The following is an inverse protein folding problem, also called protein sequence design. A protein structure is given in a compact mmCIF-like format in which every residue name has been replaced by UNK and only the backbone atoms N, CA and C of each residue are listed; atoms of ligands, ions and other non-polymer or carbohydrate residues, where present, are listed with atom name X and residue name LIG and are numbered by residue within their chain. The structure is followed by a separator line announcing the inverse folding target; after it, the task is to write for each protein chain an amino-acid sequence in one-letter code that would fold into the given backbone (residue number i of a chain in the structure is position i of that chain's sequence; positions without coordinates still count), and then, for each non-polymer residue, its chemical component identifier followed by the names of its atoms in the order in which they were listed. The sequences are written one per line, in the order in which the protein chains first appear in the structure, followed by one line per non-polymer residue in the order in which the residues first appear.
data_IF_553155904298
#
_entry.id   IF_553155904298
#
_cell.length_a   1.000
_cell.length_b   1.000
_cell.length_c   1.000
_cell.angle_alpha   90.00
_cell.angle_beta   90.00
_cell.angle_gamma   90.00
#
_symmetry.space_group_name_H-M   'P 1'
#
loop_
_entity.id
_entity.type
_entity.pdbx_description
1 polymer ?
#
# COMPACT_ATOMS: atom_id res chain seq x y z
N UNK A 1 -68.32 68.65 27.69
CA UNK A 1 -68.05 68.06 26.22
C UNK A 1 -67.05 67.44 25.88
N UNK A 2 -67.68 65.91 25.65
CA UNK A 2 -66.21 65.19 25.46
C UNK A 2 -65.67 65.41 23.82
N UNK A 3 -63.95 65.02 24.43
CA UNK A 3 -63.58 64.19 23.34
C UNK A 3 -62.80 63.00 23.70
N UNK A 4 -63.33 62.50 22.39
CA UNK A 4 -62.69 60.72 22.57
C UNK A 4 -60.86 60.98 22.32
N UNK A 5 -60.07 59.96 22.85
CA UNK A 5 -59.09 59.89 22.11
C UNK A 5 -58.98 58.03 21.88
N UNK A 6 -58.79 58.19 20.34
CA UNK A 6 -58.59 56.31 20.47
C UNK A 6 -56.78 56.05 20.31
N UNK A 7 -56.77 55.22 21.53
CA UNK A 7 -55.84 54.15 21.56
C UNK A 7 -55.27 53.46 20.16
N UNK A 8 -54.50 53.95 19.52
CA UNK A 8 -54.30 52.71 18.59
C UNK A 8 -52.98 51.66 19.38
N UNK A 9 -53.46 50.61 19.45
CA UNK A 9 -52.32 49.74 19.60
C UNK A 9 -51.73 49.22 18.43
N UNK A 10 -50.27 49.39 18.42
CA UNK A 10 -49.10 49.07 17.38
C UNK A 10 -48.72 47.62 18.09
N UNK A 11 -48.65 46.48 17.41
CA UNK A 11 -48.33 44.96 17.78
C UNK A 11 -46.76 45.20 17.43
N UNK A 12 -46.32 44.95 18.25
CA UNK A 12 -44.72 44.62 17.69
C UNK A 12 -44.81 43.31 17.62
N UNK A 13 -44.50 43.27 15.94
CA UNK A 13 -44.05 41.73 15.42
C UNK A 13 -42.58 41.28 15.79
N UNK A 14 -42.03 40.41 16.35
CA UNK A 14 -41.26 39.41 17.16
C UNK A 14 -40.09 38.98 16.04
N UNK A 15 -39.37 39.91 16.16
CA UNK A 15 -37.92 39.43 15.08
C UNK A 15 -37.50 37.91 14.75
N UNK A 16 -37.79 37.72 13.72
CA UNK A 16 -37.06 36.19 13.22
C UNK A 16 -35.99 36.41 13.38
N UNK A 17 -35.45 35.39 14.65
CA UNK A 17 -33.52 35.26 14.73
C UNK A 17 -33.20 34.31 13.83
N UNK A 18 -32.35 34.90 12.93
CA UNK A 18 -31.57 34.09 11.98
C UNK A 18 -30.28 33.57 12.42
N UNK A 19 -30.43 32.37 13.36
CA UNK A 19 -29.66 31.15 13.30
C UNK A 19 -28.76 31.17 11.99
N UNK A 20 -27.66 31.94 11.77
CA UNK A 20 -26.36 32.12 11.37
C UNK A 20 -25.94 30.42 11.88
N UNK A 21 -25.94 29.49 10.98
CA UNK A 21 -25.26 28.12 11.71
C UNK A 21 -24.08 28.08 10.75
N UNK A 22 -23.11 28.57 11.93
CA UNK A 22 -21.52 28.80 10.85
C UNK A 22 -20.78 27.18 10.85
N UNK A 23 -21.37 27.34 9.16
CA UNK A 23 -20.46 25.64 8.88
C UNK A 23 -19.32 26.03 8.91
N UNK A 24 -19.02 24.97 9.69
CA UNK A 24 -17.62 24.85 10.36
C UNK A 24 -16.57 24.28 8.91
N UNK A 25 -15.95 25.42 8.26
CA UNK A 25 -14.83 24.45 7.67
C UNK A 25 -14.07 23.85 7.83
N UNK A 26 -14.11 22.23 8.06
CA UNK A 26 -13.02 21.66 7.96
C UNK A 26 -12.45 21.33 7.15
N UNK A 27 -11.10 22.80 7.82
CA UNK A 27 -9.75 22.36 6.92
C UNK A 27 -9.46 21.00 7.00
N UNK A 28 -9.52 20.61 5.57
CA UNK A 28 -8.65 19.37 5.11
C UNK A 28 -7.15 19.81 5.78
N UNK A 29 -6.50 19.25 6.51
CA UNK A 29 -4.91 18.91 7.11
C UNK A 29 -4.32 18.74 5.65
N UNK A 30 -2.68 19.15 5.76
CA UNK A 30 -2.12 18.68 4.61
C UNK A 30 -2.58 16.89 4.37
N UNK A 31 -2.65 16.51 3.05
CA UNK A 31 -3.26 15.36 2.42
C UNK A 31 -2.07 14.46 2.83
N UNK A 32 -2.04 13.23 3.40
CA UNK A 32 -0.95 12.53 3.92
C UNK A 32 -0.25 12.03 3.05
N UNK A 33 1.59 12.27 3.03
CA UNK A 33 1.74 11.93 1.90
C UNK A 33 2.34 10.25 1.53
N UNK A 34 2.14 9.49 0.71
CA UNK A 34 2.14 8.22 0.08
C UNK A 34 3.53 7.47 1.59
N UNK A 35 3.23 6.45 2.18
CA UNK A 35 4.55 6.38 2.63
C UNK A 35 5.61 5.45 1.66
N UNK A 36 6.95 5.63 2.36
CA UNK A 36 8.45 5.05 1.58
C UNK A 36 8.70 4.48 2.57
N UNK A 37 9.11 2.95 1.92
CA UNK A 37 9.71 2.17 2.57
C UNK A 37 10.82 1.60 1.58
N UNK A 38 11.60 0.51 2.35
CA UNK A 38 13.03 0.26 2.19
C UNK A 38 12.99 -1.04 1.97
N UNK A 39 13.99 -2.41 1.34
CA UNK A 39 14.21 -3.47 1.61
C UNK A 39 15.96 -3.32 0.68
N UNK A 40 17.08 -3.75 2.25
CA UNK A 40 18.41 -4.33 1.73
C UNK A 40 18.54 -5.90 1.40
N UNK A 41 18.58 -5.90 -0.22
CA UNK A 41 18.94 -7.10 0.05
C UNK A 41 19.69 -7.75 -0.48
N UNK A 42 19.53 -8.99 -0.50
CA UNK A 42 21.46 -9.63 -0.55
C UNK A 42 21.19 -11.01 -1.02
N UNK A 43 22.13 -11.57 -1.78
CA UNK A 43 22.45 -12.73 -2.56
C UNK A 43 23.48 -13.54 -2.10
N UNK A 44 23.24 -14.97 -0.98
CA UNK A 44 24.04 -15.61 -0.51
C UNK A 44 24.51 -14.83 0.62
N UNK A 45 23.95 -14.05 1.09
CA UNK A 45 24.81 -12.75 2.01
C UNK A 45 25.79 -11.48 1.49
N UNK A 46 25.83 -11.66 0.48
CA UNK A 46 26.50 -10.46 0.01
C UNK A 46 25.44 -9.45 -0.98
N UNK A 47 25.69 -7.98 0.08
CA UNK A 47 25.06 -6.87 -0.43
C UNK A 47 24.47 -7.03 -1.82
N UNK A 48 23.49 -6.63 -2.35
CA UNK A 48 23.36 -6.16 -3.76
C UNK A 48 22.77 -4.53 -3.89
N UNK A 49 22.13 -4.12 -3.04
CA UNK A 49 21.84 -2.82 -2.75
C UNK A 49 20.40 -2.77 -1.97
N UNK A 50 20.22 -1.39 -2.06
CA UNK A 50 19.16 -1.00 -1.58
C UNK A 50 17.69 -0.18 -2.82
N UNK A 51 16.18 -1.10 -2.49
CA UNK A 51 15.11 -0.77 -3.13
C UNK A 51 14.27 0.07 -2.31
N UNK A 52 14.07 1.63 -2.63
CA UNK A 52 12.92 1.97 -2.38
C UNK A 52 11.77 2.12 -2.82
N UNK A 53 10.68 2.39 -2.40
CA UNK A 53 8.95 1.68 -2.87
C UNK A 53 7.84 2.58 -2.50
N UNK A 54 7.47 3.59 -3.04
CA UNK A 54 6.01 4.43 -2.47
C UNK A 54 4.94 3.63 -2.76
N UNK A 55 4.33 3.83 -1.65
CA UNK A 55 3.09 2.98 -1.05
C UNK A 55 1.88 3.47 -1.93
N UNK A 56 1.00 3.13 -2.22
CA UNK A 56 -0.37 4.02 -2.95
C UNK A 56 -1.49 3.87 -1.63
N UNK A 57 -0.76 4.49 -0.84
CA UNK A 57 -2.17 4.97 0.65
C UNK A 57 -2.93 5.31 -0.18
N UNK A 58 -2.84 6.35 -1.25
CA UNK A 58 -4.13 7.07 -1.12
C UNK A 58 -4.95 6.49 -1.67
N UNK A 59 -4.56 5.69 -2.84
CA UNK A 59 -5.66 4.16 -3.41
C UNK A 59 -6.11 3.34 -2.43
N UNK A 60 -4.86 3.04 -2.26
CA UNK A 60 -5.20 1.30 -1.52
C UNK A 60 -4.77 1.35 -0.14
N UNK A 61 -5.30 2.08 0.90
CA UNK A 61 -4.45 2.53 1.77
C UNK A 61 -4.46 1.23 2.86
N UNK A 62 -5.54 0.35 2.97
CA UNK A 62 -5.34 -0.87 3.63
C UNK A 62 -4.65 -1.86 2.97
N UNK A 63 -4.01 -2.30 1.63
CA UNK A 63 -2.78 -2.90 1.54
C UNK A 63 -1.66 -2.33 1.53
N UNK A 64 -1.54 -1.07 1.45
CA UNK A 64 0.11 -0.22 1.57
C UNK A 64 0.15 0.04 2.96
N UNK A 65 -1.29 -0.20 4.42
CA UNK A 65 -0.59 -0.25 5.31
C UNK A 65 -0.25 -1.47 5.77
N UNK A 66 -0.62 -2.74 5.22
CA UNK A 66 0.00 -4.32 5.52
C UNK A 66 1.39 -3.96 5.08
N UNK A 67 1.81 -3.40 3.88
CA UNK A 67 3.12 -3.68 3.50
C UNK A 67 4.15 -2.70 4.22
N UNK A 68 3.58 -1.73 4.68
CA UNK A 68 4.31 -0.49 5.46
C UNK A 68 4.55 -1.38 6.76
N UNK A 69 3.72 -2.02 7.34
CA UNK A 69 3.94 -2.56 8.86
C UNK A 69 4.67 -3.90 9.04
N UNK A 70 4.54 -4.59 7.53
CA UNK A 70 5.41 -5.46 7.58
C UNK A 70 7.21 -5.03 7.45
N UNK A 71 6.83 -4.22 6.59
CA UNK A 71 8.61 -4.19 6.14
C UNK A 71 8.82 -3.45 8.02
N UNK A 72 8.42 -2.46 8.65
CA UNK A 72 8.88 -1.93 10.00
C UNK A 72 9.28 -3.12 10.95
N UNK A 73 8.03 -4.27 11.30
CA UNK A 73 7.84 -5.68 11.55
C UNK A 73 7.38 -4.96 13.07
N UNK A 74 6.91 -3.64 13.09
CA UNK A 74 5.89 -3.31 14.51
C UNK A 74 5.33 -4.24 15.23
N UNK A 75 4.64 -4.95 14.37
CA UNK A 75 3.57 -6.39 15.02
C UNK A 75 4.37 -7.22 15.91
N UNK A 76 5.78 -7.52 16.02
CA UNK A 76 6.61 -8.29 16.02
C UNK A 76 6.64 -9.66 14.79
N UNK A 77 6.52 -9.47 13.58
CA UNK A 77 6.87 -10.14 12.42
C UNK A 77 6.91 -9.06 11.34
N UNK A 78 7.26 -9.61 10.08
CA UNK A 78 7.52 -9.47 9.08
C UNK A 78 8.77 -9.90 7.98
N UNK A 79 9.06 -9.19 7.38
CA UNK A 79 9.53 -9.46 5.88
C UNK A 79 11.33 -9.33 5.95
N UNK A 80 11.58 -8.81 7.07
CA UNK A 80 13.33 -8.85 7.72
C UNK A 80 13.62 -9.97 7.25
N UNK A 81 14.69 -11.06 7.11
CA UNK A 81 14.75 -12.17 7.21
C UNK A 81 14.35 -13.27 5.81
N UNK A 82 13.38 -12.54 5.38
CA UNK A 82 12.62 -13.51 4.62
C UNK A 82 13.12 -13.21 2.92
N UNK A 83 13.03 -14.60 2.47
CA UNK A 83 12.96 -14.95 0.91
C UNK A 83 12.49 -14.35 -0.15
N UNK A 84 12.89 -13.95 -1.22
CA UNK A 84 12.70 -14.05 -2.57
C UNK A 84 12.70 -15.76 -3.29
N UNK A 85 11.12 -16.25 -2.88
CA UNK A 85 11.43 -17.79 -3.40
C UNK A 85 11.15 -17.86 -4.59
N UNK A 86 10.72 -16.92 -5.41
CA UNK A 86 10.29 -17.16 -7.16
C UNK A 86 10.80 -16.03 -7.81
N UNK A 87 11.50 -16.40 -8.69
CA UNK A 87 12.21 -14.91 -9.64
C UNK A 87 12.30 -15.44 -11.17
N UNK A 88 11.39 -15.06 -11.89
CA UNK A 88 10.97 -15.26 -13.24
C UNK A 88 11.58 -14.22 -14.63
N UNK A 89 12.89 -14.30 -15.16
CA UNK A 89 12.89 -13.25 -15.75
C UNK A 89 12.02 -12.58 -16.90
N UNK A 90 12.33 -11.74 -17.09
CA UNK A 90 10.74 -10.85 -17.94
C UNK A 90 9.38 -11.35 -17.26
N UNK A 91 9.06 -10.90 -15.77
CA UNK A 91 8.05 -11.35 -15.39
C UNK A 91 8.03 -10.77 -14.26
N UNK A 92 8.42 -11.27 -12.99
CA UNK A 92 8.99 -10.57 -11.62
C UNK A 92 9.50 -11.67 -10.85
N UNK A 93 9.54 -10.68 -9.48
CA UNK A 93 10.40 -11.61 -8.26
C UNK A 93 9.62 -11.41 -7.26
N UNK A 94 9.24 -12.60 -6.63
CA UNK A 94 7.85 -12.68 -5.74
C UNK A 94 8.66 -13.13 -4.48
N UNK A 95 8.41 -12.04 -3.55
CA UNK A 95 8.45 -13.00 -1.87
C UNK A 95 7.39 -12.43 -0.76
N UNK A 96 7.86 -12.17 0.62
CA UNK A 96 7.33 -12.08 1.23
C UNK A 96 6.38 -13.25 2.30
N UNK A 97 6.97 -14.38 1.89
CA UNK A 97 6.49 -15.58 2.73
C UNK A 97 7.54 -15.84 3.56
N UNK A 98 7.22 -14.92 4.93
CA UNK A 98 7.74 -15.05 6.38
C UNK A 98 7.69 -16.10 7.21
N UNK A 99 7.30 -17.19 6.85
CA UNK A 99 6.45 -18.04 7.98
C UNK A 99 7.04 -19.30 7.05
N UNK A 100 7.01 -19.66 5.68
CA UNK A 100 7.41 -21.13 5.30
C UNK A 100 8.74 -21.08 3.86
N UNK A 101 8.95 -19.38 3.67
CA UNK A 101 9.94 -19.32 2.86
C UNK A 101 9.51 -19.89 1.28
N UNK A 102 9.23 -20.69 0.90
CA UNK A 102 8.45 -21.52 0.13
C UNK A 102 7.48 -20.98 -1.00
N UNK A 103 6.49 -19.71 -0.29
CA UNK A 103 5.74 -19.41 -1.07
C UNK A 103 4.19 -20.00 -0.65
N UNK A 104 4.40 -21.04 0.59
CA UNK A 104 3.02 -21.61 0.64
C UNK A 104 2.37 -21.15 2.10
N UNK A 105 3.09 -19.90 2.73
CA UNK A 105 2.78 -19.20 4.02
C UNK A 105 2.72 -18.14 3.71
N UNK A 106 2.72 -17.07 4.89
CA UNK A 106 3.11 -15.83 5.33
C UNK A 106 1.13 -15.24 5.87
N UNK A 107 1.49 -14.29 6.13
CA UNK A 107 -0.01 -13.94 6.71
C UNK A 107 -0.09 -12.15 6.63
N UNK A 108 -1.36 -11.74 7.14
CA UNK A 108 -1.45 -10.20 6.91
C UNK A 108 -1.42 -9.65 8.66
N UNK A 109 -1.20 -7.95 8.79
CA UNK A 109 -1.53 -7.81 9.88
C UNK A 109 -2.68 -7.53 10.21
N UNK A 110 -4.04 -7.97 9.85
CA UNK A 110 -5.54 -8.31 9.86
C UNK A 110 -5.68 -9.82 10.16
N UNK A 111 -4.84 -10.36 9.82
CA UNK A 111 -4.97 -12.03 9.76
C UNK A 111 -4.42 -13.04 8.70
N UNK A 112 -4.97 -13.97 8.81
CA UNK A 112 -4.06 -14.73 7.58
C UNK A 112 -4.60 -14.28 6.18
N UNK A 113 -5.87 -14.15 5.84
CA UNK A 113 -6.14 -13.01 4.35
C UNK A 113 -6.69 -12.16 4.68
N UNK A 114 -6.74 -11.26 3.73
CA UNK A 114 -7.54 -10.42 3.60
C UNK A 114 -8.13 -9.68 1.90
N UNK A 115 -9.36 -8.86 1.82
CA UNK A 115 -9.79 -9.11 0.60
C UNK A 115 -8.90 -8.06 -0.55
N UNK A 116 -9.42 -8.43 -1.98
CA UNK A 116 -9.14 -7.27 -2.70
C UNK A 116 -9.62 -5.80 -2.52
N UNK A 117 -8.83 -5.08 -2.31
CA UNK A 117 -9.38 -3.89 -1.89
C UNK A 117 -9.62 -2.92 -3.07
N UNK A 118 -9.30 -2.67 -4.40
CA UNK A 118 -9.39 -2.47 -5.38
C UNK A 118 -8.65 -3.22 -6.64
N UNK A 119 -8.80 -2.63 -7.84
CA UNK A 119 -7.64 -2.94 -8.95
C UNK A 119 -7.86 -1.45 -9.97
N UNK A 120 -7.77 -0.52 -9.45
CA UNK A 120 -7.72 0.75 -9.72
C UNK A 120 -6.39 0.84 -10.78
N UNK A 121 -5.39 0.87 -9.66
CA UNK A 121 -3.96 0.85 -10.69
C UNK A 121 -3.90 -0.38 -11.46
N UNK A 122 -2.48 -0.32 -12.03
CA UNK A 122 -2.77 -1.34 -13.10
C UNK A 122 -0.87 -1.60 -13.49
N UNK A 123 -0.69 -3.01 -13.71
CA UNK A 123 0.26 -3.61 -13.78
C UNK A 123 1.28 -2.84 -15.13
N UNK A 124 1.75 -1.21 -15.13
CA UNK A 124 2.14 -0.99 -16.54
C UNK A 124 3.53 -1.47 -16.64
N UNK A 125 3.86 -1.60 -16.08
CA UNK A 125 5.93 -1.89 -16.36
C UNK A 125 6.66 -2.33 -15.18
N UNK A 126 8.04 -2.21 -15.50
CA UNK A 126 8.64 -2.52 -14.63
C UNK A 126 8.79 -1.95 -13.31
N UNK A 127 9.19 -2.35 -11.66
CA UNK A 127 8.74 -1.44 -10.63
C UNK A 127 7.67 -1.46 -9.93
N UNK A 128 6.10 -2.03 -10.79
CA UNK A 128 5.25 -1.89 -10.20
C UNK A 128 5.35 -3.40 -9.09
N UNK A 129 4.67 -2.59 -7.67
CA UNK A 129 4.42 -3.62 -6.65
C UNK A 129 3.18 -4.38 -6.16
N UNK A 130 2.48 -5.12 -6.35
CA UNK A 130 1.45 -6.09 -6.54
C UNK A 130 1.31 -6.95 -5.21
N UNK A 131 0.37 -7.64 -4.65
CA UNK A 131 -0.13 -8.41 -3.97
C UNK A 131 -0.06 -9.62 -4.87
N UNK A 132 0.53 -10.99 -4.62
CA UNK A 132 0.53 -12.23 -4.69
C UNK A 132 -0.67 -12.68 -3.79
N UNK A 133 -1.71 -13.35 -4.53
CA UNK A 133 -2.87 -14.20 -3.91
C UNK A 133 -3.18 -15.46 -4.52
N UNK A 134 -4.13 -16.61 -3.79
CA UNK A 134 -4.35 -17.99 -4.52
C UNK A 134 -5.75 -17.66 -5.15
N UNK A 135 -6.17 -16.57 -6.04
CA UNK A 135 -7.40 -15.98 -6.12
C UNK A 135 -8.04 -15.39 -5.29
N UNK A 136 -9.39 -14.97 -5.72
CA UNK A 136 -9.97 -13.65 -5.20
C UNK A 136 -10.22 -13.47 -3.59
N UNK A 137 -9.64 -12.55 -3.72
CA UNK A 137 -10.00 -11.93 -1.67
C UNK A 137 -9.31 -13.40 -0.57
N UNK A 138 -7.96 -13.11 -1.33
CA UNK A 138 -6.63 -13.96 -0.55
C UNK A 138 -5.64 -13.68 -0.40
N UNK A 139 -5.64 -12.36 -0.42
CA UNK A 139 -4.24 -11.75 0.13
C UNK A 139 -3.53 -11.79 1.66
N UNK A 140 -2.30 -11.95 1.59
CA UNK A 140 -2.05 -12.55 2.68
C UNK A 140 -0.28 -10.79 3.40
N UNK A 141 0.78 -11.43 3.07
CA UNK A 141 1.77 -10.97 2.97
C UNK A 141 2.66 -11.14 1.83
N UNK A 142 2.64 -11.89 1.23
CA UNK A 142 3.29 -12.60 -0.40
C UNK A 142 2.90 -11.29 -1.62
N UNK A 143 3.98 -10.81 -2.47
CA UNK A 143 4.07 -10.08 -3.14
C UNK A 143 4.62 -9.95 -4.39
N UNK A 144 4.42 -9.03 -5.01
CA UNK A 144 5.75 -9.43 -6.72
C UNK A 144 6.07 -8.48 -6.92
N UNK A 145 7.49 -8.05 -7.30
CA UNK A 145 7.77 -6.69 -8.08
C UNK A 145 7.66 -7.28 -9.50
N UNK A 146 7.26 -6.50 -10.36
CA UNK A 146 7.30 -6.53 -11.35
C UNK A 146 8.51 -6.61 -12.06
N UNK A 147 9.09 -7.46 -13.20
CA UNK A 147 10.60 -6.42 -14.13
C UNK A 147 9.51 -6.28 -15.56
N UNK A 148 8.26 -6.34 -15.93
CA UNK A 148 8.41 -6.34 -17.11
C UNK A 148 6.96 -5.64 -17.03
N UNK A 149 5.88 -4.96 -18.01
CA UNK A 149 4.19 -4.81 -18.10
C UNK A 149 3.63 -6.44 -18.24
N UNK A 150 2.92 -6.70 -17.46
CA UNK A 150 2.33 -8.14 -17.00
C UNK A 150 1.18 -7.28 -16.93
N UNK A 151 0.29 -6.83 -18.08
CA UNK A 151 -0.98 -6.34 -17.80
C UNK A 151 -2.19 -7.80 -17.56
N UNK A 152 -1.49 -8.99 -18.24
CA UNK A 152 -2.75 -9.72 -17.71
C UNK A 152 -2.97 -10.09 -16.28
N UNK A 153 -2.26 -9.71 -15.15
CA UNK A 153 -2.74 -9.95 -14.13
C UNK A 153 -3.36 -8.71 -13.70
N UNK A 154 -4.11 -7.23 -14.00
CA UNK A 154 -4.90 -6.83 -14.02
C UNK A 154 -6.53 -7.21 -14.01
N UNK A 155 -7.00 -6.50 -12.59
CA UNK A 155 -8.19 -7.11 -12.44
C UNK A 155 -8.10 -8.34 -11.24
N UNK A 156 -6.72 -9.24 -11.14
CA UNK A 156 -6.85 -10.07 -10.33
C UNK A 156 -5.67 -10.35 -9.22
N UNK A 157 -4.70 -9.12 -9.18
CA UNK A 157 -4.10 -8.71 -8.41
C UNK A 157 -4.07 -7.13 -7.84
N UNK A 158 -3.58 -6.87 -6.44
CA UNK A 158 -3.86 -5.61 -6.65
C UNK A 158 -2.65 -5.20 -6.34
N UNK A 159 -2.48 -4.22 -7.18
CA UNK A 159 -1.64 -2.96 -7.39
C UNK A 159 -1.31 -1.60 -6.13
N UNK A 160 -0.23 -1.61 -5.28
CA UNK A 160 -0.17 -0.98 -4.15
C UNK A 160 0.93 0.04 -4.26
N UNK A 161 1.80 -0.17 -5.50
CA UNK A 161 2.82 0.46 -4.70
C UNK A 161 3.73 0.65 -6.57
N UNK A 162 4.84 1.22 -5.97
CA UNK A 162 6.02 1.37 -7.19
C UNK A 162 7.73 1.15 -6.64
N UNK A 163 8.63 1.09 -7.33
CA UNK A 163 9.84 1.28 -7.12
C UNK A 163 10.42 2.53 -7.50
N UNK A 164 10.96 3.32 -6.67
CA UNK A 164 11.28 4.46 -6.66
C UNK A 164 12.76 4.91 -7.00
N UNK A 165 13.27 4.02 -6.30
CA UNK A 165 15.48 4.09 -6.30
C UNK A 165 15.07 1.94 -6.19
N UNK A 166 16.24 2.05 -6.91
CA UNK A 166 17.07 0.68 -7.00
C UNK A 166 16.81 -0.46 -7.70
N UNK A 167 16.02 0.14 -8.65
CA UNK A 167 15.20 -0.95 -10.15
C UNK A 167 16.91 -1.41 -10.67
N UNK A 168 17.69 -1.15 -10.79
CA UNK A 168 19.13 -1.93 -10.80
C UNK A 168 19.22 -3.51 -10.06
N UNK A 169 18.57 -2.60 -8.75
CA UNK A 169 19.23 -3.73 -7.92
C UNK A 169 17.95 -5.15 -7.90
N UNK A 170 16.91 -4.65 -8.62
CA UNK A 170 15.63 -5.82 -8.92
C UNK A 170 16.03 -6.52 -10.47
N UNK A 171 16.65 -5.28 -11.22
CA UNK A 171 17.21 -6.14 -12.32
C UNK A 171 18.71 -6.76 -12.14
N UNK A 172 19.00 -6.73 -10.91
CA UNK A 172 20.46 -8.05 -10.53
C UNK A 172 19.30 -9.32 -9.78
N UNK A 173 18.62 -9.17 -9.22
CA UNK A 173 17.88 -10.13 -8.22
C UNK A 173 17.38 -11.11 -9.70
N UNK A 174 16.26 -10.16 -10.52
CA UNK A 174 16.42 -10.74 -11.68
C UNK A 174 17.36 -11.63 -12.43
N UNK A 175 18.21 -11.27 -12.60
CA UNK A 175 19.90 -12.48 -13.38
C UNK A 175 19.37 -13.31 -12.73
N UNK A 176 19.67 -13.92 -10.96
CA UNK A 176 19.13 -14.57 -10.60
C UNK A 176 18.52 -15.66 -10.83
N UNK A 177 17.15 -15.16 -11.23
CA UNK A 177 15.81 -16.53 -11.61
C UNK A 177 16.15 -17.02 -12.44
N UNK A 178 15.09 -17.88 -12.82
CA UNK A 178 14.80 -18.75 -13.85
C UNK A 178 13.47 -18.80 -14.36
N UNK A 179 13.52 -19.64 -15.76
CA UNK A 179 11.91 -19.76 -16.13
C UNK A 179 11.20 -20.34 -14.97
N UNK A 180 12.10 -21.41 -14.92
CA UNK A 180 10.56 -22.42 -13.38
C UNK A 180 10.86 -21.58 -12.42
N UNK A 181 11.21 -19.90 -12.16
CA UNK A 181 11.24 -19.28 -11.06
C UNK A 181 12.07 -19.85 -9.78
N UNK A 182 12.99 -20.81 -9.85
CA UNK A 182 13.93 -21.20 -9.04
C UNK A 182 15.27 -20.35 -9.07
N UNK A 183 15.90 -19.35 -8.00
CA UNK A 183 17.16 -18.95 -7.77
C UNK A 183 18.26 -19.65 -7.90
N UNK A 184 18.90 -18.99 -8.62
CA UNK A 184 20.52 -19.94 -8.44
C UNK A 184 21.64 -19.44 -7.41
N UNK A 185 20.71 -18.60 -6.88
CA UNK A 185 21.51 -17.75 -5.26
C UNK A 185 20.56 -18.11 -3.91
N UNK A 186 20.60 -17.66 -2.86
CA UNK A 186 19.56 -17.33 -1.83
C UNK A 186 19.56 -15.92 -2.16
N UNK A 187 18.39 -15.14 -2.39
CA UNK A 187 18.19 -14.11 -2.38
C UNK A 187 17.16 -13.85 -0.81
N UNK A 188 17.79 -12.67 -0.25
CA UNK A 188 17.19 -12.09 1.16
C UNK A 188 16.97 -10.69 0.90
N UNK A 189 15.39 -10.77 1.76
CA UNK A 189 15.65 -9.09 2.66
C UNK A 189 16.70 -9.00 3.52
N UNK A 190 17.99 -8.75 3.74
CA UNK A 190 18.55 -8.64 5.00
C UNK A 190 18.24 -8.07 6.01
N UNK A 191 17.88 -6.10 5.37
CA UNK A 191 17.04 -5.42 6.17
C UNK A 191 15.53 -4.80 5.82
N UNK A 192 14.90 -3.91 5.85
CA UNK A 192 13.68 -3.55 5.63
C UNK A 192 13.13 -2.26 6.98
N UNK A 193 12.49 -1.60 6.25
CA UNK A 193 11.97 -0.36 7.08
C UNK A 193 11.00 0.68 6.38
N UNK A 194 10.68 2.07 7.40
CA UNK A 194 10.06 2.82 6.15
C UNK A 194 10.97 3.96 6.34
N UNK A 195 11.06 4.98 5.55
CA UNK A 195 11.56 5.79 5.42
C UNK A 195 11.11 7.33 6.02
N UNK A 196 11.37 8.33 6.74
CA UNK A 196 10.70 9.27 7.33
C UNK A 196 10.89 10.63 6.72
#
# INVERSE_FOLDING_TARGET
MLLNVLSSRIKIISGCSLAFTAARMYSAGPAATNPVVYFDIAADNQSLGRVTFELNADVVPKTAENFRVLCTGENGFGYKGSVFHRVIPQFMCQGGDFTNHNGTGGKSIYGTKFEDENFKLKHTGAGILSMANAGPNTNGSQFSICTDKTEWLDGKHVVFGSVTEGLDVIRKVESFGSRSGRTSKRITIADCGELK
#
